data_IF_537868331806
#
_entry.id   IF_537868331806
#
_cell.length_a   1.000
_cell.length_b   1.000
_cell.length_c   1.000
_cell.angle_alpha   90.00
_cell.angle_beta   90.00
_cell.angle_gamma   90.00
#
_symmetry.space_group_name_H-M   'P 1'
#
loop_
_entity.id
_entity.type
_entity.pdbx_description
1 polymer ?
#
# COMPACT_ATOMS: atom_id res chain seq x y z
N UNK A 1 7.97 -20.03 -11.62
CA UNK A 1 9.50 -18.89 -12.06
C UNK A 1 9.61 -18.27 -10.88
N UNK A 2 8.67 -16.67 -10.12
CA UNK A 2 9.38 -16.00 -9.23
C UNK A 2 9.17 -17.05 -7.27
N UNK A 3 8.24 -17.78 -7.97
CA UNK A 3 7.98 -18.81 -6.29
C UNK A 3 8.84 -19.57 -5.89
N UNK A 4 9.55 -20.17 -7.43
CA UNK A 4 10.33 -21.27 -7.24
C UNK A 4 11.85 -20.87 -7.07
N UNK A 5 12.54 -19.99 -7.76
CA UNK A 5 12.94 -18.57 -6.77
C UNK A 5 13.46 -18.25 -5.74
N UNK A 6 12.37 -18.49 -4.74
CA UNK A 6 11.96 -18.02 -3.31
C UNK A 6 11.86 -16.68 -3.66
N UNK A 7 11.48 -15.28 -4.77
CA UNK A 7 11.31 -14.10 -4.57
C UNK A 7 9.78 -13.90 -4.23
N UNK A 8 9.33 -13.02 -3.64
CA UNK A 8 8.22 -12.19 -3.54
C UNK A 8 8.15 -11.18 -4.14
N UNK A 9 5.93 -11.18 -4.67
CA UNK A 9 5.62 -10.17 -5.75
C UNK A 9 4.87 -9.31 -4.93
N UNK A 10 4.73 -8.37 -5.60
CA UNK A 10 3.69 -7.12 -4.75
C UNK A 10 2.94 -7.09 -6.45
N UNK A 11 1.75 -6.92 -6.52
CA UNK A 11 1.08 -6.63 -7.86
C UNK A 11 0.81 -8.20 -8.66
N UNK A 12 1.09 -8.55 -10.15
CA UNK A 12 1.38 -7.06 -11.33
C UNK A 12 0.07 -5.77 -11.03
N UNK A 13 0.68 -5.78 -12.39
CA UNK A 13 -0.49 -4.11 -12.77
C UNK A 13 -0.89 -3.49 -11.34
N UNK A 14 0.00 -2.67 -10.65
CA UNK A 14 0.42 -2.04 -10.08
C UNK A 14 1.02 -0.82 -9.85
N UNK A 15 0.62 0.29 -9.19
CA UNK A 15 0.98 1.78 -8.67
C UNK A 15 2.59 1.43 -8.30
N UNK A 16 2.79 0.25 -7.37
CA UNK A 16 4.03 0.86 -6.47
C UNK A 16 3.76 0.58 -4.95
N UNK A 17 5.11 1.03 -4.48
CA UNK A 17 4.80 1.09 -2.90
C UNK A 17 5.87 2.30 -2.75
N UNK A 18 5.15 3.04 -1.37
CA UNK A 18 6.24 3.98 -0.74
C UNK A 18 6.27 4.02 0.89
N UNK A 19 7.26 4.33 1.33
CA UNK A 19 7.73 4.47 2.84
C UNK A 19 8.19 5.75 2.85
N UNK A 20 7.55 6.57 3.83
CA UNK A 20 7.84 7.95 3.95
C UNK A 20 9.01 8.27 5.25
N UNK A 21 9.24 6.76 6.22
CA UNK A 21 10.42 6.57 6.74
C UNK A 21 11.65 6.60 6.71
N UNK A 22 11.57 6.18 5.53
CA UNK A 22 12.78 6.25 4.69
C UNK A 22 13.09 6.66 3.58
N UNK A 23 11.97 7.60 3.43
CA UNK A 23 12.13 8.45 2.05
C UNK A 23 12.26 7.33 0.61
N UNK A 24 11.27 6.57 0.61
CA UNK A 24 11.72 5.50 -0.21
C UNK A 24 10.14 5.91 -1.03
N UNK A 25 10.02 6.01 -2.48
CA UNK A 25 9.18 6.22 -3.53
C UNK A 25 9.47 5.12 -4.98
N UNK A 26 9.07 4.14 -4.71
CA UNK A 26 8.99 2.93 -5.59
C UNK A 26 7.43 2.72 -6.78
N UNK A 27 7.02 4.24 -6.91
CA UNK A 27 5.69 4.17 -7.56
C UNK A 27 6.10 4.85 -8.06
N UNK A 28 4.91 5.54 -9.26
CA UNK A 28 4.81 6.46 -10.24
C UNK A 28 4.36 7.65 -9.96
N UNK A 29 4.15 7.84 -8.41
CA UNK A 29 3.31 9.33 -8.33
C UNK A 29 4.10 9.89 -7.41
N UNK A 30 3.36 11.00 -6.68
CA UNK A 30 4.31 11.72 -6.04
C UNK A 30 3.73 11.75 -4.70
N UNK A 31 4.50 11.79 -3.59
CA UNK A 31 4.57 11.09 -2.06
C UNK A 31 3.77 12.56 -1.12
N UNK A 32 2.82 12.24 -0.69
CA UNK A 32 2.20 13.29 0.01
C UNK A 32 3.04 13.86 1.35
N UNK A 33 3.21 15.07 2.18
CA UNK A 33 4.06 14.68 2.91
C UNK A 33 3.61 13.70 4.07
N UNK A 34 4.64 13.39 5.13
CA UNK A 34 5.13 12.62 5.78
C UNK A 34 3.91 12.42 7.11
N UNK A 35 3.28 11.61 7.24
CA UNK A 35 2.35 11.31 8.21
C UNK A 35 2.11 10.02 8.62
N UNK A 36 0.86 9.56 9.70
CA UNK A 36 1.17 8.28 10.50
C UNK A 36 -0.58 7.54 9.69
N UNK A 37 -0.73 7.79 8.73
CA UNK A 37 -1.63 7.45 7.47
C UNK A 37 -1.06 6.61 6.50
N UNK A 38 -1.25 4.96 6.91
CA UNK A 38 -0.88 3.87 5.80
C UNK A 38 -1.96 3.57 5.12
N UNK A 39 -1.73 3.18 4.13
CA UNK A 39 -2.56 2.94 3.01
C UNK A 39 -2.24 1.92 2.31
N UNK A 40 -3.81 1.08 1.85
CA UNK A 40 -3.22 -0.28 0.90
C UNK A 40 -4.65 0.11 0.14
N UNK A 41 -4.13 -0.17 -1.25
CA UNK A 41 -5.36 -0.18 -1.91
C UNK A 41 -5.06 -1.29 -3.28
N UNK A 42 -6.12 -1.98 -3.66
CA UNK A 42 -6.32 -2.98 -5.11
C UNK A 42 -6.59 -1.66 -6.31
N UNK A 43 -6.91 -0.44 -6.17
CA UNK A 43 -7.40 0.02 -7.40
C UNK A 43 -5.80 0.99 -7.47
N UNK A 44 -5.63 1.10 -8.57
CA UNK A 44 -4.01 2.27 -8.86
C UNK A 44 -4.73 3.72 -9.16
N UNK A 45 -5.82 4.00 -9.88
CA UNK A 45 -6.85 4.93 -10.25
C UNK A 45 -6.87 5.98 -8.84
N UNK A 46 -8.25 5.10 -7.92
CA UNK A 46 -8.21 5.55 -6.67
C UNK A 46 -7.65 5.59 -5.67
N UNK A 47 -6.40 4.93 -5.21
CA UNK A 47 -4.94 5.67 -4.73
C UNK A 47 -4.41 6.55 -5.30
N UNK A 48 -4.28 6.56 -6.41
CA UNK A 48 -3.77 8.06 -7.17
C UNK A 48 -4.22 9.25 -6.86
N UNK A 49 -5.89 8.79 -6.61
CA UNK A 49 -6.75 10.15 -6.54
C UNK A 49 -6.93 10.72 -4.78
N UNK A 50 -6.70 10.11 -4.35
CA UNK A 50 -6.68 9.74 -2.80
C UNK A 50 -5.03 10.18 -1.98
N UNK A 51 -3.91 10.14 -2.95
CA UNK A 51 -3.06 10.63 -2.87
C UNK A 51 -3.29 12.42 -3.26
N UNK A 52 -3.09 12.49 -4.54
CA UNK A 52 -3.60 14.02 -4.64
C UNK A 52 -4.31 14.68 -3.69
N UNK A 53 -5.60 14.27 -2.97
CA UNK A 53 -6.02 14.99 -2.28
C UNK A 53 -5.64 15.03 -0.69
N UNK A 54 -4.64 14.03 -0.53
CA UNK A 54 -3.93 14.28 0.66
C UNK A 54 -2.88 15.08 0.64
N UNK A 55 -2.05 15.20 -0.61
CA UNK A 55 -1.44 16.39 -0.58
C UNK A 55 -2.37 17.70 -0.74
N UNK A 56 -3.25 18.26 -1.19
CA UNK A 56 -4.03 18.88 -1.04
C UNK A 56 -4.50 19.77 0.39
N UNK A 57 -4.88 18.71 1.20
CA UNK A 57 -5.55 18.78 2.59
C UNK A 57 -4.06 18.62 3.47
N UNK A 58 -3.09 18.17 3.22
CA UNK A 58 -1.84 18.65 4.13
C UNK A 58 -1.75 17.21 5.06
N UNK A 59 -2.63 16.15 4.74
CA UNK A 59 -2.67 14.90 5.60
C UNK A 59 -1.28 14.24 4.79
N UNK A 60 -0.83 14.02 6.09
CA UNK A 60 0.26 12.71 5.60
C UNK A 60 0.09 11.37 5.25
N UNK A 61 1.11 11.10 4.45
CA UNK A 61 1.68 9.16 4.41
C UNK A 61 2.45 8.96 5.22
N UNK A 62 2.29 7.73 5.81
CA UNK A 62 3.03 6.81 6.86
C UNK A 62 4.09 5.99 5.38
N UNK A 63 3.08 4.77 4.85
CA UNK A 63 3.18 3.93 4.10
C UNK A 63 1.85 4.14 3.34
N UNK A 64 2.75 3.60 1.69
CA UNK A 64 1.40 2.61 0.86
C UNK A 64 2.03 2.01 0.18
N UNK A 65 1.06 1.19 0.05
CA UNK A 65 1.11 -0.11 -0.93
C UNK A 65 -0.36 -0.25 -2.09
N UNK A 66 0.06 0.01 -3.36
CA UNK A 66 -0.80 -0.71 -4.29
C UNK A 66 -0.70 -1.98 -4.60
N UNK A 67 -1.48 -3.02 -4.11
CA UNK A 67 -1.42 -4.28 -4.63
C UNK A 67 -1.75 -5.28 -5.65
N UNK A 68 -2.11 -4.01 -6.75
CA UNK A 68 -2.71 -4.32 -8.15
C UNK A 68 -3.61 -5.80 -8.00
N UNK A 69 -3.30 -6.70 -8.67
CA UNK A 69 -3.80 -7.74 -8.89
C UNK A 69 -3.74 -8.86 -7.84
N UNK A 70 -2.42 -8.55 -6.95
CA UNK A 70 -2.37 -9.24 -5.71
C UNK A 70 -2.25 -10.58 -5.66
N UNK A 71 -1.19 -11.10 -6.47
CA UNK A 71 -1.27 -12.56 -7.05
C UNK A 71 -0.05 -13.35 -6.58
N UNK A 72 0.42 -12.87 -5.34
CA UNK A 72 1.52 -13.40 -4.38
C UNK A 72 1.08 -12.87 -2.93
N UNK A 73 1.43 -11.27 -2.94
CA UNK A 73 1.72 -10.41 -1.49
C UNK A 73 0.42 -10.19 -1.60
N UNK A 74 -0.56 -10.33 -0.49
CA UNK A 74 -2.04 -10.30 -0.17
C UNK A 74 -2.35 -9.36 1.00
N UNK A 75 -3.25 -8.66 0.47
CA UNK A 75 -3.83 -7.60 1.44
C UNK A 75 -3.43 -7.50 3.05
N UNK A 76 -3.64 -8.82 3.24
CA UNK A 76 -3.20 -9.62 4.69
C UNK A 76 -1.86 -9.35 5.23
N UNK A 77 -0.84 -9.90 4.23
CA UNK A 77 0.28 -9.60 4.51
C UNK A 77 0.88 -8.05 4.77
N UNK A 78 -0.01 -7.05 3.97
CA UNK A 78 0.49 -5.68 4.49
C UNK A 78 -0.36 -5.22 5.49
N UNK A 79 -1.33 -5.78 5.86
CA UNK A 79 -2.78 -5.38 6.99
C UNK A 79 -1.69 -5.78 8.23
N UNK A 80 -0.68 -7.10 7.99
CA UNK A 80 0.03 -7.67 9.43
C UNK A 80 1.25 -7.12 9.45
N UNK A 81 1.64 -6.17 8.09
CA UNK A 81 2.79 -5.58 8.65
C UNK A 81 2.47 -4.10 9.21
N UNK A 82 1.57 -3.33 8.88
CA UNK A 82 1.20 -1.73 9.00
C UNK A 82 0.64 -2.02 11.12
N UNK A 83 0.11 -3.21 11.16
CA UNK A 83 -0.24 -3.02 12.39
C UNK A 83 0.54 -3.43 13.70
N UNK A 84 1.85 -3.62 13.02
CA UNK A 84 3.23 -3.56 13.70
C UNK A 84 4.18 -2.38 13.30
N UNK A 85 3.70 -1.35 12.88
CA UNK A 85 4.19 -0.52 12.84
C UNK A 85 4.20 0.66 13.45
N UNK A 86 4.82 1.16 14.49
CA UNK A 86 5.26 2.24 15.35
C UNK A 86 4.33 3.69 14.93
N UNK A 87 4.98 3.91 13.69
CA UNK A 87 4.46 4.95 12.64
C UNK A 87 3.19 5.17 11.99
N UNK A 88 2.71 3.90 12.52
CA UNK A 88 1.13 3.82 11.67
C UNK A 88 0.29 3.73 12.82
N UNK A 89 -0.76 4.78 12.44
CA UNK A 89 -1.99 4.54 13.70
C UNK A 89 -2.82 4.96 12.69
N UNK A 90 -3.05 5.14 11.75
CA UNK A 90 -4.37 4.78 11.03
C UNK A 90 -4.43 4.09 9.76
N UNK A 91 -4.77 2.58 9.56
CA UNK A 91 -4.51 2.22 8.43
C UNK A 91 -5.77 2.30 7.19
N UNK A 92 -5.76 2.36 6.29
CA UNK A 92 -6.69 3.32 5.25
C UNK A 92 -6.45 2.05 4.50
N UNK A 93 -7.90 1.15 4.13
CA UNK A 93 -7.90 -0.03 2.86
C UNK A 93 -8.90 0.14 1.75
N UNK A 94 -8.80 0.47 0.57
CA UNK A 94 -9.11 0.34 -0.40
C UNK A 94 -9.59 -1.06 -1.24
N UNK A 95 -10.85 -1.96 -0.67
CA UNK A 95 -10.93 -3.35 -1.14
C UNK A 95 -11.96 -3.37 -1.88
N UNK A 96 -11.38 -4.05 -3.49
CA UNK A 96 -12.33 -4.64 -4.53
C UNK A 96 -12.91 -6.01 -3.87
N UNK A 97 -11.81 -6.85 -3.90
CA UNK A 97 -12.37 -8.13 -3.77
C UNK A 97 -10.82 -8.93 -2.53
N UNK A 98 -11.66 -9.62 -1.85
CA UNK A 98 -11.03 -10.67 -0.53
C UNK A 98 -11.50 -12.57 -0.72
N UNK A 99 -9.85 -12.62 -0.86
CA UNK A 99 -10.33 -13.93 -1.91
C UNK A 99 -10.29 -15.10 -0.51
N UNK A 100 -9.58 -14.58 0.78
CA UNK A 100 -9.69 -15.12 1.94
C UNK A 100 -10.21 -13.93 2.87
N UNK A 101 -11.41 -14.24 3.12
CA UNK A 101 -11.78 -13.11 4.53
C UNK A 101 -11.91 -13.62 5.71
N UNK A 102 -11.61 -14.78 6.09
CA UNK A 102 -11.32 -15.61 7.45
C UNK A 102 -9.90 -15.18 7.39
N UNK A 103 -9.39 -15.23 6.72
CA UNK A 103 -7.72 -15.01 7.42
C UNK A 103 -7.16 -13.88 7.72
N UNK A 104 -8.02 -12.69 7.23
CA UNK A 104 -8.06 -10.94 7.39
C UNK A 104 -8.38 -10.76 8.90
#
# INVERSE_FOLDING_TARGET
>A
KCKEAGIRVIGPNCVGIQNADIGLNASFIQTPPQGEISMISQSGSFGCAVFYQMERDIVGCSKFANIGNGVDVSFDEFLSFFTHDANTKIICIYIETLSNGRRC
#
